data_IF_953493526128
#
_entry.id   IF_953493526128
#
_cell.length_a   1.000
_cell.length_b   1.000
_cell.length_c   1.000
_cell.angle_alpha   90.00
_cell.angle_beta   90.00
_cell.angle_gamma   90.00
#
_symmetry.space_group_name_H-M   'P 1'
#
loop_
_entity.id
_entity.type
_entity.pdbx_description
1 polymer ?
#
# COMPACT_ATOMS: atom_id res chain seq x y z
N UNK A 1 -24.08 13.64 5.72
CA UNK A 1 -24.61 14.57 5.37
C UNK A 1 -23.26 15.53 5.67
N UNK A 2 -22.99 16.59 5.41
CA UNK A 2 -21.96 17.37 4.65
C UNK A 2 -21.56 18.14 6.18
N UNK A 3 -20.14 17.86 6.19
CA UNK A 3 -19.68 19.18 7.53
C UNK A 3 -20.20 20.65 8.00
N UNK A 4 -19.80 20.74 7.23
CA UNK A 4 -20.85 22.20 6.43
C UNK A 4 -21.96 21.93 5.60
N UNK A 5 -23.00 23.17 5.82
CA UNK A 5 -23.76 23.52 4.66
C UNK A 5 -23.47 23.64 3.63
N UNK A 6 -23.83 23.38 2.68
CA UNK A 6 -23.58 23.76 1.23
C UNK A 6 -24.53 24.85 1.04
N UNK A 7 -23.38 25.75 0.53
CA UNK A 7 -24.10 27.06 0.09
C UNK A 7 -25.36 27.05 -1.22
N UNK A 8 -26.54 28.13 -0.95
CA UNK A 8 -27.60 28.15 -2.32
C UNK A 8 -27.21 29.33 -2.53
N UNK A 9 -27.25 29.38 -4.29
CA UNK A 9 -26.71 29.80 -5.81
C UNK A 9 -27.19 31.39 -5.03
N UNK A 10 -28.60 31.32 -4.55
CA UNK A 10 -29.00 32.93 -3.92
C UNK A 10 -27.50 33.48 -2.83
N UNK A 11 -27.17 32.58 -2.24
CA UNK A 11 -26.12 32.90 -1.13
C UNK A 11 -25.06 33.07 -1.46
N UNK A 12 -24.59 32.72 -2.90
CA UNK A 12 -23.18 32.68 -3.14
C UNK A 12 -22.87 34.26 -3.00
N UNK A 13 -21.38 34.72 -2.72
CA UNK A 13 -20.95 35.88 -2.63
C UNK A 13 -20.71 36.65 -3.84
N UNK A 14 -21.28 37.94 -4.21
CA UNK A 14 -20.73 38.09 -5.24
C UNK A 14 -18.93 38.51 -6.26
N UNK A 15 -18.25 38.19 -5.12
CA UNK A 15 -16.87 37.65 -5.45
C UNK A 15 -16.88 36.35 -6.26
N UNK A 16 -17.25 35.35 -6.00
CA UNK A 16 -17.04 34.06 -5.87
C UNK A 16 -17.55 33.19 -7.50
N UNK A 17 -19.23 34.38 -7.08
CA UNK A 17 -20.31 34.10 -8.33
C UNK A 17 -19.92 33.87 -9.97
N UNK A 18 -19.25 34.50 -10.50
CA UNK A 18 -18.19 34.45 -11.91
C UNK A 18 -17.52 33.61 -11.97
N UNK A 19 -17.00 32.79 -11.12
CA UNK A 19 -16.03 31.56 -11.00
C UNK A 19 -16.47 30.52 -11.11
N UNK A 20 -18.07 30.88 -10.36
CA UNK A 20 -18.90 29.38 -10.25
C UNK A 20 -19.56 29.49 -11.60
N UNK A 21 -19.99 30.45 -11.70
CA UNK A 21 -21.21 30.22 -12.70
C UNK A 21 -20.54 29.52 -14.22
N UNK A 22 -18.87 30.21 -13.99
CA UNK A 22 -18.12 29.61 -15.53
C UNK A 22 -17.84 28.19 -15.01
N UNK A 23 -17.78 27.55 -13.68
CA UNK A 23 -17.18 26.07 -13.58
C UNK A 23 -18.50 25.48 -13.78
N UNK A 24 -19.82 26.12 -13.53
CA UNK A 24 -21.15 25.17 -13.95
C UNK A 24 -21.40 24.74 -15.34
N UNK A 25 -21.11 25.78 -16.22
CA UNK A 25 -21.11 25.66 -17.57
C UNK A 25 -20.52 24.38 -18.16
N UNK A 26 -19.11 24.54 -17.76
CA UNK A 26 -18.14 23.60 -17.77
C UNK A 26 -18.98 21.80 -17.13
N UNK A 27 -19.15 21.61 -16.34
CA UNK A 27 -19.89 20.39 -15.78
C UNK A 27 -20.88 19.96 -15.43
N UNK A 28 -21.95 20.86 -15.93
CA UNK A 28 -23.37 20.74 -16.27
C UNK A 28 -24.11 21.00 -14.76
N UNK A 29 -23.28 21.13 -13.29
CA UNK A 29 -23.73 21.34 -12.14
C UNK A 29 -22.83 22.29 -11.36
N UNK A 30 -23.02 22.51 -10.60
CA UNK A 30 -22.49 22.95 -9.11
C UNK A 30 -22.05 21.90 -8.81
N UNK A 31 -20.59 21.82 -8.28
CA UNK A 31 -20.24 20.74 -7.56
C UNK A 31 -20.61 20.80 -5.85
N UNK A 32 -20.45 20.29 -5.25
CA UNK A 32 -20.81 19.99 -4.03
C UNK A 32 -19.60 20.67 -3.26
N UNK A 33 -18.26 20.54 -3.30
CA UNK A 33 -16.99 20.80 -2.87
C UNK A 33 -17.06 22.68 -3.27
N UNK A 34 -17.64 23.17 -3.98
CA UNK A 34 -17.55 24.30 -4.52
C UNK A 34 -18.52 25.34 -3.57
N UNK A 35 -20.00 24.57 -3.51
CA UNK A 35 -20.95 25.23 -2.52
C UNK A 35 -20.59 25.07 -0.98
N UNK A 36 -19.28 24.03 -0.74
CA UNK A 36 -18.99 24.09 0.93
C UNK A 36 -18.21 25.17 1.22
N UNK A 37 -17.35 25.43 -0.18
CA UNK A 37 -15.63 26.34 -0.17
C UNK A 37 -16.64 27.91 -0.31
N UNK A 38 -17.89 28.18 -0.67
CA UNK A 38 -18.52 29.02 -0.37
C UNK A 38 -18.80 29.94 0.71
N UNK A 39 -19.26 28.65 1.97
CA UNK A 39 -18.86 29.42 2.85
C UNK A 39 -17.98 30.17 3.23
N UNK A 40 -16.50 30.49 2.91
CA UNK A 40 -15.54 31.43 2.92
C UNK A 40 -15.82 32.34 1.49
N UNK A 41 -16.27 33.65 1.78
CA UNK A 41 -16.57 34.22 0.64
C UNK A 41 -14.77 34.84 -0.01
N UNK A 42 -14.54 34.71 -1.23
CA UNK A 42 -13.46 34.65 -1.88
C UNK A 42 -12.47 34.07 -1.86
N UNK A 43 -12.90 33.06 -0.87
CA UNK A 43 -11.82 31.57 -1.08
C UNK A 43 -11.71 30.71 -2.56
N UNK A 44 -13.00 30.72 -2.94
CA UNK A 44 -13.38 30.12 -4.26
C UNK A 44 -12.23 30.84 -5.42
N UNK A 45 -12.56 31.76 -5.20
CA UNK A 45 -11.98 32.86 -6.22
C UNK A 45 -10.61 32.64 -6.41
N UNK A 46 -9.94 32.00 -5.06
CA UNK A 46 -8.31 31.88 -5.21
C UNK A 46 -8.00 30.48 -5.53
N UNK A 47 -8.89 29.79 -4.87
CA UNK A 47 -8.96 28.12 -5.00
C UNK A 47 -8.48 27.34 -6.98
N UNK A 48 -10.01 28.25 -7.16
CA UNK A 48 -10.06 27.19 -8.82
C UNK A 48 -8.99 27.60 -9.53
N UNK A 49 -8.17 28.72 -9.58
CA UNK A 49 -7.28 29.14 -10.53
C UNK A 49 -6.12 28.30 -10.41
N UNK A 50 -5.52 27.57 -8.90
CA UNK A 50 -4.55 27.07 -8.63
C UNK A 50 -5.16 25.61 -9.21
N UNK A 51 -6.16 25.21 -8.60
CA UNK A 51 -6.20 23.94 -9.18
C UNK A 51 -5.83 23.73 -11.00
N UNK A 52 -6.59 24.83 -11.50
CA UNK A 52 -6.48 24.79 -12.96
C UNK A 52 -5.31 25.24 -13.41
N UNK A 53 -4.16 25.64 -12.85
CA UNK A 53 -2.73 25.75 -12.84
C UNK A 53 -1.90 24.74 -12.76
N UNK A 54 -2.18 23.86 -11.48
CA UNK A 54 -1.95 22.32 -11.53
C UNK A 54 -1.78 21.26 -12.24
N UNK A 55 -3.23 20.95 -12.29
CA UNK A 55 -3.97 20.33 -13.33
C UNK A 55 -4.45 20.33 -14.79
N UNK A 56 -3.85 21.72 -15.47
CA UNK A 56 -4.25 22.22 -16.78
C UNK A 56 -2.67 21.07 -17.08
N UNK A 57 -2.95 21.51 -18.29
CA UNK A 57 -1.90 21.29 -19.59
C UNK A 57 -0.59 21.75 -18.98
N UNK A 58 0.98 20.73 -19.38
CA UNK A 58 2.11 21.24 -18.69
C UNK A 58 2.88 20.53 -19.70
N UNK A 59 4.37 20.08 -18.90
CA UNK A 59 5.00 19.33 -19.85
C UNK A 59 5.23 17.35 -18.96
N UNK A 60 4.09 17.54 -17.92
CA UNK A 60 4.03 16.26 -17.24
C UNK A 60 2.74 15.68 -18.17
N UNK A 61 2.79 14.65 -18.73
CA UNK A 61 1.84 13.58 -19.60
C UNK A 61 0.71 13.74 -18.62
N UNK A 62 -0.35 13.96 -19.45
CA UNK A 62 -1.93 14.18 -19.28
C UNK A 62 -2.57 12.70 -17.82
N UNK A 63 -1.70 11.98 -19.23
CA UNK A 63 -2.27 10.60 -18.62
C UNK A 63 -1.83 9.85 -17.45
N UNK A 64 -0.88 10.38 -16.90
CA UNK A 64 0.28 10.66 -15.59
C UNK A 64 -0.27 11.47 -15.09
N UNK A 65 -0.72 12.25 -15.01
CA UNK A 65 -1.83 12.98 -14.63
C UNK A 65 -2.68 12.91 -13.55
N UNK A 66 -3.48 12.31 -14.75
CA UNK A 66 -4.81 11.43 -14.11
C UNK A 66 -5.00 10.40 -13.62
N UNK A 67 -3.71 9.29 -13.85
CA UNK A 67 -3.49 8.19 -13.02
C UNK A 67 -3.21 7.95 -11.87
N UNK A 68 -2.31 9.46 -11.18
CA UNK A 68 -1.51 9.63 -10.05
C UNK A 68 -2.50 10.02 -9.35
N UNK A 69 -3.61 11.21 -9.97
CA UNK A 69 -4.74 11.88 -9.39
C UNK A 69 -5.54 11.03 -8.86
N UNK A 70 -6.19 9.90 -9.74
CA UNK A 70 -6.83 8.75 -9.33
C UNK A 70 -6.67 8.14 -8.16
N UNK A 71 -5.05 7.60 -7.97
CA UNK A 71 -4.40 7.14 -7.16
C UNK A 71 -4.44 7.24 -6.02
N UNK A 72 -3.67 8.69 -6.02
CA UNK A 72 -3.94 9.41 -4.56
C UNK A 72 -5.53 8.94 -3.99
N UNK A 73 -6.84 9.31 -4.65
CA UNK A 73 -8.14 9.53 -4.47
C UNK A 73 -8.32 7.90 -3.58
N UNK A 74 -7.86 7.10 -4.27
CA UNK A 74 -7.99 5.52 -3.92
C UNK A 74 -7.02 5.23 -2.29
N UNK A 75 -6.06 5.65 -2.93
CA UNK A 75 -5.17 5.30 -1.77
C UNK A 75 -5.44 6.54 -0.52
N UNK A 76 -6.49 7.19 -0.09
CA UNK A 76 -6.60 8.20 0.80
C UNK A 76 -8.16 7.99 1.45
N UNK A 77 -8.46 6.77 0.37
CA UNK A 77 -9.97 6.25 0.31
C UNK A 77 -11.40 7.28 0.50
N UNK A 78 -11.26 8.39 -0.96
CA UNK A 78 -12.02 9.39 -0.38
C UNK A 78 -12.87 9.13 -2.01
N UNK A 79 -13.95 8.50 -1.84
CA UNK A 79 -15.03 8.12 -2.89
C UNK A 79 -15.65 9.40 -3.65
N UNK A 80 -15.62 10.68 -3.00
CA UNK A 80 -16.53 12.02 -3.72
C UNK A 80 -14.90 12.06 -4.56
N UNK A 81 -14.16 12.25 -4.14
CA UNK A 81 -12.53 12.43 -5.18
C UNK A 81 -12.38 11.45 -6.37
N UNK A 82 -12.82 10.15 -5.78
CA UNK A 82 -12.45 8.63 -6.70
C UNK A 82 -13.51 9.20 -8.25
N UNK A 83 -14.93 9.41 -7.64
CA UNK A 83 -16.14 9.84 -8.59
C UNK A 83 -15.15 11.06 -9.14
N UNK A 84 -14.85 11.77 -9.04
CA UNK A 84 -14.48 13.15 -9.82
C UNK A 84 -13.58 13.07 -10.52
N UNK A 85 -12.50 11.88 -9.94
CA UNK A 85 -11.01 11.87 -10.88
C UNK A 85 -11.23 10.51 -11.59
N UNK A 86 -12.20 9.59 -11.87
CA UNK A 86 -12.86 9.17 -13.00
C UNK A 86 -13.29 9.80 -13.71
N UNK A 87 -14.40 10.74 -13.33
CA UNK A 87 -15.10 11.28 -14.33
C UNK A 87 -14.19 12.33 -15.56
N UNK A 88 -12.88 12.56 -14.57
CA UNK A 88 -12.16 13.25 -15.37
C UNK A 88 -11.09 12.77 -16.27
N UNK A 89 -10.53 11.48 -15.73
CA UNK A 89 -10.07 10.66 -16.59
C UNK A 89 -10.38 10.12 -17.68
N UNK A 90 -11.68 9.40 -17.22
CA UNK A 90 -12.53 9.29 -18.63
C UNK A 90 -12.75 10.43 -19.61
N UNK A 91 -12.66 11.36 -19.23
CA UNK A 91 -13.18 12.89 -20.37
C UNK A 91 -11.98 12.81 -20.69
N UNK A 92 -10.68 12.41 -19.97
CA UNK A 92 -9.25 12.43 -21.12
C UNK A 92 -9.12 11.42 -21.36
N UNK A 93 -9.41 10.84 -22.29
CA UNK A 93 -9.11 9.44 -22.66
C UNK A 93 -8.54 7.90 -21.98
N UNK A 94 -8.68 7.86 -20.32
CA UNK A 94 -8.15 6.89 -19.64
C UNK A 94 -9.35 5.68 -19.79
N UNK A 95 -9.28 4.35 -20.14
CA UNK A 95 -9.98 3.78 -20.26
C UNK A 95 -10.75 3.00 -18.73
N UNK A 96 -11.92 2.87 -18.73
CA UNK A 96 -12.69 2.30 -17.22
C UNK A 96 -11.58 0.34 -17.19
N UNK A 97 -10.87 0.17 -17.80
CA UNK A 97 -10.10 -1.25 -17.93
C UNK A 97 -8.37 -0.53 -17.17
N UNK A 98 -8.03 0.97 -17.53
CA UNK A 98 -6.91 1.44 -16.55
C UNK A 98 -7.56 1.72 -15.13
N UNK A 99 -8.06 2.20 -15.19
CA UNK A 99 -8.96 2.77 -13.42
C UNK A 99 -9.28 1.57 -13.03
N UNK A 100 -9.79 0.57 -13.24
CA UNK A 100 -10.31 -1.02 -12.80
C UNK A 100 -8.74 -1.39 -12.17
N UNK A 101 -7.42 -1.81 -12.87
CA UNK A 101 -6.54 -1.81 -12.78
C UNK A 101 -5.69 -1.10 -11.67
N UNK A 102 -5.91 0.25 -11.79
CA UNK A 102 -5.33 0.97 -10.86
C UNK A 102 -6.36 0.83 -9.47
N UNK A 103 -7.26 0.40 -9.21
CA UNK A 103 -7.80 -0.23 -7.92
C UNK A 103 -7.53 -1.34 -7.71
N UNK A 104 -7.03 -1.82 -8.03
CA UNK A 104 -6.96 -3.65 -8.09
C UNK A 104 -5.03 -3.84 -8.14
N UNK A 105 -4.72 -2.62 -8.25
CA UNK A 105 -3.33 -2.92 -8.08
C UNK A 105 -2.47 -3.16 -9.14
N UNK A 106 -3.17 -3.83 -10.43
CA UNK A 106 -2.66 -4.76 -11.55
C UNK A 106 -1.95 -3.21 -12.31
N UNK A 107 -0.60 -2.87 -12.46
CA UNK A 107 0.30 -2.23 -12.54
C UNK A 107 0.79 -3.10 -14.09
N UNK A 108 0.45 -4.25 -14.23
CA UNK A 108 1.81 -4.62 -16.02
C UNK A 108 1.27 -4.67 -16.99
N UNK A 109 0.09 -3.60 -17.06
CA UNK A 109 0.06 -3.07 -18.45
C UNK A 109 0.36 -1.64 -18.41
N UNK A 110 0.59 -0.92 -17.47
CA UNK A 110 1.29 0.42 -17.14
C UNK A 110 2.86 0.13 -17.62
N UNK A 111 2.94 1.54 -18.45
CA UNK A 111 4.35 1.83 -18.60
C UNK A 111 5.06 2.03 -17.76
N UNK A 112 6.61 1.91 -18.01
CA UNK A 112 7.47 1.87 -16.77
C UNK A 112 7.31 3.01 -16.29
N UNK A 113 7.81 4.02 -16.95
CA UNK A 113 7.37 5.77 -16.70
C UNK A 113 5.73 5.93 -15.60
N UNK A 114 5.00 5.48 -16.15
CA UNK A 114 3.25 5.36 -15.56
C UNK A 114 3.40 4.44 -14.14
N UNK A 115 4.23 3.21 -14.37
CA UNK A 115 4.25 2.64 -12.92
C UNK A 115 5.28 3.79 -11.84
N UNK A 116 6.54 3.79 -12.20
CA UNK A 116 7.35 4.75 -11.43
C UNK A 116 6.50 6.10 -11.05
N UNK A 117 6.22 6.56 -11.70
CA UNK A 117 5.07 7.65 -11.33
C UNK A 117 3.86 7.24 -10.28
N UNK A 118 3.36 6.10 -10.25
CA UNK A 118 2.34 5.25 -9.42
C UNK A 118 3.28 5.09 -8.09
N UNK A 119 3.97 4.15 -8.03
CA UNK A 119 4.96 3.99 -7.11
C UNK A 119 5.55 5.05 -6.36
N UNK A 120 5.92 6.54 -6.77
CA UNK A 120 6.26 7.43 -6.30
C UNK A 120 5.04 8.04 -5.66
N UNK A 121 3.66 8.18 -6.43
CA UNK A 121 2.42 8.68 -5.80
C UNK A 121 2.46 8.07 -4.55
N UNK A 122 2.07 6.97 -4.54
CA UNK A 122 2.17 6.37 -3.29
C UNK A 122 3.16 6.43 -2.27
N UNK A 123 4.14 6.56 -2.39
CA UNK A 123 5.63 6.96 -1.29
C UNK A 123 5.05 8.33 -0.71
N UNK A 124 4.73 9.32 -1.54
CA UNK A 124 4.29 10.90 -0.89
C UNK A 124 2.82 10.75 -0.07
N UNK A 125 2.02 9.52 -0.62
CA UNK A 125 0.69 9.45 0.23
C UNK A 125 0.44 9.24 1.31
N UNK A 126 1.29 7.52 1.29
CA UNK A 126 1.31 6.26 2.59
C UNK A 126 2.68 6.59 3.39
N UNK A 127 3.85 6.62 2.41
CA UNK A 127 4.94 6.55 3.58
C UNK A 127 5.66 7.82 4.22
N UNK A 128 5.44 9.28 3.43
CA UNK A 128 5.83 9.97 3.77
C UNK A 128 5.50 10.80 4.81
N UNK A 129 3.97 10.36 5.20
CA UNK A 129 2.95 10.57 6.84
C UNK A 129 4.40 10.29 7.66
N UNK A 130 4.30 9.14 7.48
CA UNK A 130 4.95 7.56 8.43
C UNK A 130 6.67 8.25 8.93
N UNK A 131 7.25 8.62 7.75
CA UNK A 131 8.60 8.94 7.72
C UNK A 131 8.93 10.26 8.52
N UNK A 132 9.58 10.35 9.56
CA UNK A 132 10.38 11.03 10.63
C UNK A 132 11.52 11.41 9.61
N UNK A 133 11.68 12.58 9.61
CA UNK A 133 12.55 13.63 9.21
C UNK A 133 14.27 12.94 9.51
N UNK A 134 14.30 12.32 10.64
CA UNK A 134 15.57 11.74 11.05
C UNK A 134 15.74 10.27 10.26
N UNK A 135 14.89 9.71 10.34
CA UNK A 135 15.03 8.63 9.43
C UNK A 135 14.95 9.32 7.86
N UNK A 136 14.41 9.88 7.33
CA UNK A 136 14.46 10.42 6.02
C UNK A 136 14.87 11.41 5.37
N UNK A 137 15.47 12.42 4.90
CA UNK A 137 15.22 14.24 4.58
C UNK A 137 14.25 14.14 3.88
N UNK A 138 13.82 13.57 3.08
CA UNK A 138 12.68 13.70 1.80
C UNK A 138 11.72 13.31 2.52
N UNK A 139 11.60 11.74 3.31
CA UNK A 139 10.42 10.99 3.54
C UNK A 139 10.42 9.94 2.10
N UNK A 140 11.18 9.81 1.51
CA UNK A 140 11.28 8.84 0.52
C UNK A 140 12.25 8.26 0.18
N UNK A 141 12.18 7.27 0.00
CA UNK A 141 13.21 6.09 -0.30
C UNK A 141 14.63 6.90 -1.64
N UNK A 142 15.82 6.55 -1.28
CA UNK A 142 16.43 7.46 -1.68
C UNK A 142 17.28 6.62 -3.03
N UNK A 143 16.88 5.42 -3.57
CA UNK A 143 17.01 4.55 -4.83
C UNK A 143 15.53 4.96 -5.72
N UNK A 144 14.37 5.01 -5.14
CA UNK A 144 13.48 5.57 -5.99
C UNK A 144 13.19 7.03 -6.55
N UNK A 145 14.08 8.01 -5.46
CA UNK A 145 13.86 9.30 -6.01
C UNK A 145 15.14 9.50 -6.97
N UNK A 146 16.59 8.82 -7.41
CA UNK A 146 17.36 8.34 -8.26
C UNK A 146 16.29 7.72 -9.65
N UNK A 147 15.74 6.86 -9.82
CA UNK A 147 15.01 6.37 -10.60
C UNK A 147 14.06 7.30 -11.41
N UNK A 148 13.55 8.70 -10.19
CA UNK A 148 12.69 9.48 -10.46
C UNK A 148 13.03 10.79 -11.23
N UNK A 149 14.11 11.02 -10.76
CA UNK A 149 14.92 11.98 -11.30
C UNK A 149 15.80 11.36 -12.73
N UNK A 150 15.72 10.52 -12.83
CA UNK A 150 16.41 9.79 -14.05
C UNK A 150 15.17 9.94 -14.94
N UNK A 151 14.20 9.51 -15.00
CA UNK A 151 13.05 9.46 -15.63
C UNK A 151 12.27 10.68 -16.04
N UNK A 152 12.23 11.44 -15.23
CA UNK A 152 11.61 12.79 -15.77
C UNK A 152 12.48 14.32 -15.03
N UNK A 153 12.37 15.16 -16.02
CA UNK A 153 12.66 16.06 -15.64
C UNK A 153 12.26 16.93 -15.12
N UNK A 154 13.11 18.14 -14.60
CA UNK A 154 12.58 19.58 -13.19
C UNK A 154 11.45 19.77 -13.22
N UNK A 155 10.65 20.03 -14.75
CA UNK A 155 9.57 20.87 -14.83
C UNK A 155 8.59 19.51 -14.82
N UNK A 156 8.72 18.21 -14.98
CA UNK A 156 7.99 17.32 -14.72
C UNK A 156 7.89 16.74 -13.51
N UNK A 157 9.00 16.49 -12.46
CA UNK A 157 8.88 16.57 -11.46
C UNK A 157 8.28 17.53 -10.54
N UNK A 158 8.29 18.94 -10.98
CA UNK A 158 7.56 19.78 -10.07
C UNK A 158 5.86 19.74 -10.45
N UNK A 159 5.55 19.60 -11.74
CA UNK A 159 4.17 18.98 -11.79
C UNK A 159 3.76 17.99 -10.98
N UNK A 160 4.35 16.92 -10.99
CA UNK A 160 3.86 15.32 -10.44
C UNK A 160 4.03 15.71 -8.73
N UNK A 161 4.94 16.49 -8.42
CA UNK A 161 5.19 16.75 -6.19
C UNK A 161 3.79 17.21 -6.44
N UNK A 162 3.99 18.66 -7.30
CA UNK A 162 2.72 19.19 -6.42
C UNK A 162 1.40 18.86 -6.76
N UNK A 163 1.21 18.34 -8.01
CA UNK A 163 -0.22 17.75 -8.52
C UNK A 163 -0.58 16.44 -7.41
N UNK A 164 0.23 15.19 -6.85
CA UNK A 164 0.07 14.11 -6.10
C UNK A 164 -0.43 15.05 -4.68
N UNK A 165 0.43 16.34 -4.30
CA UNK A 165 0.57 17.21 -2.57
C UNK A 165 -0.97 17.87 -2.87
N UNK A 166 -1.47 17.90 -3.47
CA UNK A 166 -2.58 18.81 -4.22
C UNK A 166 -3.95 17.88 -4.04
N UNK A 167 -3.63 16.86 -4.74
CA UNK A 167 -4.98 15.66 -4.67
C UNK A 167 -4.50 14.97 -2.98
N UNK A 168 -3.29 14.98 -2.77
CA UNK A 168 -3.67 15.06 -1.13
C UNK A 168 -4.41 15.43 -0.07
N UNK A 169 -4.06 17.25 -0.30
CA UNK A 169 -4.94 18.30 0.37
C UNK A 169 -6.44 17.83 0.35
N UNK A 170 -6.66 17.78 -1.30
CA UNK A 170 -8.27 17.83 -1.49
C UNK A 170 -8.98 16.57 -1.24
N UNK A 171 -8.62 15.30 -1.11
CA UNK A 171 -8.77 14.01 -1.10
C UNK A 171 -9.05 13.83 0.88
N UNK A 172 -8.19 14.50 1.02
CA UNK A 172 -8.60 14.77 3.25
C UNK A 172 -9.87 15.51 3.40
N UNK A 173 -9.98 17.00 2.40
CA UNK A 173 -10.58 17.86 2.49
C UNK A 173 -12.30 17.25 2.05
N UNK A 174 -11.93 16.97 1.22
CA UNK A 174 -14.00 16.26 0.71
C UNK A 174 -14.24 14.67 1.17
N UNK A 175 -13.30 14.16 1.84
CA UNK A 175 -13.43 13.23 2.75
C UNK A 175 -13.98 13.24 4.21
N UNK A 176 -13.60 14.42 4.81
CA UNK A 176 -13.89 14.61 6.25
C UNK A 176 -15.33 15.95 6.17
N UNK A 177 -15.48 16.53 5.03
CA UNK A 177 -16.51 17.36 4.65
C UNK A 177 -18.05 16.26 4.14
N UNK A 178 -17.65 15.32 3.69
CA UNK A 178 -19.07 13.92 3.59
C UNK A 178 -20.19 14.37 2.50
N UNK A 179 -19.59 15.06 1.67
CA UNK A 179 -20.38 15.04 0.12
C UNK A 179 -20.57 13.78 -0.44
N UNK A 180 -22.00 14.16 -0.76
CA UNK A 180 -22.96 13.21 -1.88
C UNK A 180 -22.07 13.29 -2.90
N UNK A 181 -22.56 12.83 -4.09
CA UNK A 181 -22.02 12.49 -5.12
C UNK A 181 -21.86 13.34 -6.20
N UNK A 182 -21.90 14.09 -7.15
CA UNK A 182 -22.56 15.22 -8.25
C UNK A 182 -22.58 15.08 -9.62
N UNK A 183 -20.86 13.81 -10.02
CA UNK A 183 -20.83 13.86 -10.90
C UNK A 183 -20.93 12.19 -11.57
N UNK A 184 -21.84 12.03 -10.62
CA UNK A 184 -22.04 9.72 -11.06
C UNK A 184 -21.20 9.04 -10.40
N UNK A 185 -21.44 8.09 -10.17
CA UNK A 185 -20.87 7.24 -9.71
C UNK A 185 -19.72 6.40 -10.05
N UNK A 186 -18.70 6.48 -9.91
CA UNK A 186 -16.97 5.74 -10.26
C UNK A 186 -17.24 4.41 -10.62
N UNK A 187 -16.75 3.49 -12.37
CA UNK A 187 -16.62 2.24 -11.91
C UNK A 187 -17.26 1.76 -11.28
N UNK A 188 -17.66 0.37 -10.66
CA UNK A 188 -17.93 -0.43 -10.08
C UNK A 188 -17.16 -1.28 -9.14
N UNK A 189 -15.59 -1.66 -9.97
CA UNK A 189 -14.67 -2.01 -9.57
C UNK A 189 -13.79 -1.10 -8.55
N UNK A 190 -13.97 0.13 -9.44
CA UNK A 190 -13.12 1.32 -8.22
C UNK A 190 -13.94 1.86 -7.36
N UNK A 191 -15.05 1.93 -7.19
CA UNK A 191 -16.16 2.05 -6.05
C UNK A 191 -15.81 1.14 -5.01
N UNK A 192 -15.88 -0.35 -5.27
CA UNK A 192 -15.83 -1.19 -4.37
C UNK A 192 -14.40 -1.04 -3.88
N UNK A 193 -13.27 -0.77 -4.08
CA UNK A 193 -11.89 -0.57 -3.76
C UNK A 193 -11.71 0.73 -3.21
N UNK A 194 -13.25 1.53 -2.84
CA UNK A 194 -13.11 2.97 -2.18
C UNK A 194 -13.52 2.61 -1.24
N UNK A 195 -14.95 2.08 -1.05
CA UNK A 195 -15.84 1.94 -0.18
C UNK A 195 -15.16 0.98 0.91
N UNK A 196 -14.80 -0.63 0.24
CA UNK A 196 -14.17 -1.51 0.71
C UNK A 196 -12.92 -1.46 1.57
N UNK A 197 -12.54 -1.70 2.56
CA UNK A 197 -11.25 -1.29 3.54
C UNK A 197 -10.22 -1.54 3.00
N UNK A 198 -9.22 -0.93 2.10
CA UNK A 198 -7.98 -1.63 1.50
C UNK A 198 -7.42 -1.77 2.86
N UNK A 199 -7.21 -3.24 3.04
CA UNK A 199 -5.97 -4.47 2.82
C UNK A 199 -6.64 -5.06 1.70
N UNK A 200 -5.44 -5.69 1.03
CA UNK A 200 -5.77 -6.62 0.15
C UNK A 200 -6.62 -7.59 0.47
N UNK A 201 -7.74 -7.61 0.03
CA UNK A 201 -8.91 -8.52 -0.22
C UNK A 201 -9.71 -9.24 -1.78
N UNK A 202 -8.59 -9.75 -1.98
CA UNK A 202 -8.68 -10.74 -2.96
C UNK A 202 -8.90 -11.77 -2.35
N UNK A 203 -10.12 -12.00 -2.85
CA UNK A 203 -10.69 -13.57 -1.64
C UNK A 203 -9.57 -14.51 -2.29
N UNK A 204 -8.69 -14.30 -3.39
CA UNK A 204 -7.51 -14.92 -3.85
C UNK A 204 -6.48 -15.00 -2.88
N UNK A 205 -6.22 -13.65 -2.31
CA UNK A 205 -5.48 -13.87 -1.54
C UNK A 205 -5.18 -14.51 -0.06
N UNK A 206 -6.63 -14.87 0.55
CA UNK A 206 -7.10 -16.08 1.54
C UNK A 206 -6.08 -17.09 1.32
N UNK A 207 -5.64 -17.67 2.39
CA UNK A 207 -5.64 -18.93 2.30
C UNK A 207 -6.43 -19.62 2.20
N UNK A 208 -7.56 -20.17 0.85
CA UNK A 208 -8.21 -20.97 0.39
C UNK A 208 -8.20 -21.42 -0.60
N UNK A 209 -8.18 -22.99 -0.58
CA UNK A 209 -7.61 -23.80 -1.38
C UNK A 209 -8.95 -24.35 -2.57
N UNK A 210 -8.70 -23.89 -3.98
CA UNK A 210 -9.47 -23.98 -4.67
C UNK A 210 -9.99 -25.96 -5.08
N UNK A 211 -8.52 -26.69 -4.50
CA UNK A 211 -8.58 -28.12 -4.57
C UNK A 211 -7.62 -28.54 -3.47
N UNK A 212 -8.42 -29.43 -3.07
CA UNK A 212 -7.66 -30.16 -1.71
C UNK A 212 -6.85 -29.83 -0.82
N UNK A 213 -5.93 -29.72 -0.51
CA UNK A 213 -5.55 -28.86 1.11
C UNK A 213 -4.02 -27.70 0.41
N UNK A 214 -4.23 -26.73 1.50
CA UNK A 214 -3.18 -26.08 1.33
C UNK A 214 -2.80 -25.70 2.42
N UNK A 215 -0.92 -25.54 2.80
CA UNK A 215 -0.42 -25.75 3.91
C UNK A 215 -0.24 -24.07 4.37
N UNK A 216 -0.32 -23.74 5.62
CA UNK A 216 -0.12 -22.48 6.00
C UNK A 216 0.85 -22.62 7.90
N UNK A 217 1.77 -21.62 7.96
CA UNK A 217 2.04 -21.84 9.18
C UNK A 217 1.81 -20.66 10.17
N UNK A 218 1.16 -21.29 11.32
CA UNK A 218 0.12 -20.43 12.38
C UNK A 218 1.43 -19.89 13.70
N UNK A 219 1.41 -18.74 14.09
CA UNK A 219 2.50 -18.44 14.78
C UNK A 219 1.59 -17.55 16.10
N UNK A 220 2.02 -17.86 17.13
CA UNK A 220 1.63 -17.28 18.36
C UNK A 220 2.40 -16.15 18.58
N UNK A 221 2.15 -14.87 18.73
CA UNK A 221 3.17 -13.36 18.74
C UNK A 221 2.90 -12.67 19.72
N UNK A 222 3.47 -11.00 20.60
CA UNK A 222 3.15 -10.52 21.58
C UNK A 222 2.66 -9.35 20.95
N UNK A 223 3.24 -9.02 19.57
CA UNK A 223 2.77 -7.81 19.16
C UNK A 223 2.61 -8.22 17.56
N UNK A 224 1.77 -8.07 16.75
CA UNK A 224 1.05 -8.59 15.71
C UNK A 224 1.63 -7.46 14.82
N UNK A 225 1.70 -6.41 14.88
CA UNK A 225 2.55 -5.28 14.03
C UNK A 225 3.94 -5.41 13.84
N UNK A 226 4.44 -5.77 15.26
CA UNK A 226 6.17 -6.37 15.11
C UNK A 226 6.44 -7.06 14.63
N UNK A 227 5.89 -8.14 14.75
CA UNK A 227 5.49 -9.41 14.16
C UNK A 227 5.30 -9.55 12.45
N UNK A 228 4.34 -9.00 12.29
CA UNK A 228 3.92 -8.63 10.76
C UNK A 228 4.91 -8.09 9.67
N UNK A 229 5.48 -6.96 10.35
CA UNK A 229 6.75 -5.92 9.76
C UNK A 229 7.80 -6.87 9.93
N UNK A 230 8.35 -7.82 10.82
CA UNK A 230 9.35 -8.62 10.43
C UNK A 230 9.08 -9.36 9.22
N UNK A 231 7.92 -10.27 8.97
CA UNK A 231 7.71 -11.37 8.03
C UNK A 231 7.92 -10.47 6.70
N UNK A 232 6.93 -9.37 6.53
CA UNK A 232 7.27 -8.82 5.15
C UNK A 232 8.50 -8.16 4.76
N UNK A 233 9.08 -7.53 5.93
CA UNK A 233 10.46 -6.84 5.33
C UNK A 233 11.94 -8.03 5.72
N UNK A 234 11.68 -8.86 6.65
CA UNK A 234 12.67 -10.01 5.97
C UNK A 234 12.52 -10.84 5.04
N UNK A 235 11.85 -11.55 4.86
CA UNK A 235 11.32 -12.65 4.03
C UNK A 235 10.49 -12.05 2.59
N UNK A 236 10.52 -10.68 2.65
CA UNK A 236 9.66 -10.00 1.04
C UNK A 236 7.99 -10.44 1.25
N UNK A 237 7.57 -10.47 2.25
CA UNK A 237 5.84 -10.84 2.12
C UNK A 237 5.29 -9.95 2.29
N UNK A 238 4.09 -10.20 1.38
CA UNK A 238 2.82 -9.07 1.23
C UNK A 238 1.88 -9.54 2.26
N UNK A 239 1.58 -8.36 2.82
CA UNK A 239 0.71 -7.92 3.99
C UNK A 239 -0.83 -8.45 3.46
N UNK A 240 -1.54 -9.65 3.77
CA UNK A 240 -2.71 -9.58 3.35
C UNK A 240 -4.01 -9.35 4.61
N UNK A 241 -3.84 -9.49 5.37
CA UNK A 241 -4.56 -9.14 6.72
C UNK A 241 -3.82 -8.71 7.44
N UNK A 242 -4.20 -7.34 7.68
CA UNK A 242 -3.13 -6.76 9.09
C UNK A 242 -3.20 -6.78 10.41
N UNK A 243 -4.48 -7.56 10.60
CA UNK A 243 -4.70 -8.38 12.30
C UNK A 243 -5.38 -9.09 12.13
N UNK A 244 -5.37 -9.78 13.69
CA UNK A 244 -6.24 -10.81 14.24
C UNK A 244 -7.44 -11.54 13.59
N UNK A 245 -6.67 -12.38 12.51
CA UNK A 245 -5.41 -12.98 12.29
C UNK A 245 -4.62 -11.80 11.54
N UNK A 246 -3.31 -11.52 11.83
CA UNK A 246 -2.50 -10.74 10.90
C UNK A 246 -1.80 -12.14 9.87
N UNK A 247 -1.98 -12.05 8.42
CA UNK A 247 -1.76 -12.91 7.26
C UNK A 247 -0.56 -12.24 6.61
N UNK A 248 0.55 -12.91 6.20
CA UNK A 248 1.39 -12.27 5.49
C UNK A 248 1.96 -13.25 4.54
N UNK A 249 1.41 -13.16 3.24
CA UNK A 249 1.50 -13.96 2.07
C UNK A 249 3.62 -13.84 1.62
N UNK A 250 3.94 -15.00 2.04
CA UNK A 250 5.66 -14.98 2.14
C UNK A 250 5.78 -16.56 1.07
N UNK A 251 6.38 -15.91 -0.01
CA UNK A 251 6.06 -16.69 -1.27
C UNK A 251 5.26 -17.76 -1.79
N UNK A 252 5.56 -18.89 -1.49
CA UNK A 252 4.55 -19.92 -1.51
C UNK A 252 3.15 -20.69 -0.53
N UNK A 253 3.65 -19.63 0.70
CA UNK A 253 2.39 -19.98 2.00
C UNK A 253 2.38 -18.78 2.33
N UNK A 254 1.60 -18.56 3.70
CA UNK A 254 0.92 -17.85 4.34
C UNK A 254 1.54 -18.19 5.70
N UNK A 255 1.80 -16.98 6.53
CA UNK A 255 2.23 -16.90 8.30
C UNK A 255 0.96 -16.23 8.25
N UNK A 256 -0.02 -16.79 9.28
CA UNK A 256 -0.66 -16.04 10.09
C UNK A 256 -0.27 -15.96 11.46
N UNK A 257 -0.57 -15.21 12.09
CA UNK A 257 -0.49 -14.44 13.19
C UNK A 257 -1.41 -13.98 13.99
N UNK A 258 -1.58 -14.43 15.57
CA UNK A 258 -2.44 -14.08 16.35
C UNK A 258 -1.50 -14.11 18.14
N UNK A 259 -2.47 -13.19 18.69
CA UNK A 259 -1.55 -13.13 20.04
C UNK A 259 -1.93 -14.11 21.05
N UNK A 260 -2.31 -15.42 20.63
CA UNK A 260 -2.48 -16.38 21.14
C UNK A 260 -3.92 -16.87 21.79
N UNK A 261 -4.17 -17.77 22.97
CA UNK A 261 -5.69 -17.41 23.65
C UNK A 261 -5.48 -19.09 24.40
N UNK A 262 -6.44 -18.72 25.35
CA UNK A 262 -6.74 -20.22 26.40
C UNK A 262 -7.35 -21.13 25.59
N UNK A 263 -8.12 -22.07 26.37
CA UNK A 263 -8.77 -22.88 25.62
C UNK A 263 -10.12 -23.04 24.80
N UNK A 264 -10.73 -23.49 23.86
CA UNK A 264 -11.88 -23.19 23.03
C UNK A 264 -12.07 -24.57 22.89
N UNK A 265 -14.06 -24.13 22.57
CA UNK A 265 -14.31 -25.48 22.41
C UNK A 265 -13.95 -26.26 21.27
N UNK A 266 -13.50 -25.87 20.54
CA UNK A 266 -12.49 -26.85 19.61
C UNK A 266 -11.35 -27.31 20.08
N UNK A 267 -10.85 -26.70 20.99
CA UNK A 267 -9.61 -26.87 21.52
C UNK A 267 -9.28 -26.86 23.02
N UNK A 268 -10.38 -28.02 23.97
CA UNK A 268 -10.47 -27.81 24.98
C UNK A 268 -9.25 -27.79 26.00
N UNK A 269 -8.44 -28.25 26.31
CA UNK A 269 -7.17 -28.51 26.94
C UNK A 269 -5.83 -27.93 25.95
N UNK A 270 -5.71 -26.58 25.30
CA UNK A 270 -4.95 -26.22 24.33
C UNK A 270 -4.98 -24.81 24.68
N UNK A 271 -3.85 -23.54 25.16
CA UNK A 271 -3.44 -23.21 25.32
C UNK A 271 -2.19 -22.99 24.29
N UNK A 272 -2.79 -21.84 23.34
CA UNK A 272 -1.76 -20.81 22.68
C UNK A 272 -1.08 -19.72 23.18
N UNK A 273 0.46 -19.70 22.90
CA UNK A 273 1.45 -19.09 23.91
C UNK A 273 2.59 -18.29 22.95
N UNK A 274 3.01 -17.62 23.11
CA UNK A 274 4.50 -16.89 22.60
C UNK A 274 5.72 -18.17 23.12
N UNK A 275 6.77 -18.83 22.72
CA UNK A 275 7.87 -19.25 23.20
C UNK A 275 8.56 -18.62 24.43
N UNK A 276 8.79 -19.62 24.98
CA UNK A 276 9.73 -19.01 26.47
C UNK A 276 11.10 -19.01 25.87
N UNK A 277 12.07 -18.70 26.66
CA UNK A 277 13.54 -19.01 26.58
C UNK A 277 13.82 -20.22 27.52
N UNK A 278 14.46 -21.33 26.38
CA UNK A 278 14.39 -22.69 27.60
C UNK A 278 13.63 -23.60 27.24
N UNK A 279 12.42 -23.01 26.29
CA UNK A 279 11.33 -23.78 25.84
C UNK A 279 12.12 -25.07 25.12
N UNK A 280 11.78 -26.29 24.67
CA UNK A 280 11.78 -27.48 23.44
C UNK A 280 11.10 -26.63 22.40
N UNK A 281 12.13 -26.40 21.60
CA UNK A 281 11.45 -26.40 20.27
C UNK A 281 10.16 -27.32 19.57
N UNK A 282 9.22 -27.26 19.48
CA UNK A 282 8.25 -28.18 18.97
C UNK A 282 8.07 -28.30 17.23
N UNK A 283 8.36 -27.00 16.75
CA UNK A 283 9.17 -27.44 15.53
C UNK A 283 9.75 -25.77 14.88
N UNK A 284 9.64 -25.72 13.76
CA UNK A 284 10.85 -24.22 13.18
C UNK A 284 9.76 -24.44 11.77
N UNK A 285 10.35 -22.87 11.53
CA UNK A 285 9.86 -22.60 9.96
C UNK A 285 11.41 -22.87 9.08
N UNK A 286 10.85 -23.60 7.61
CA UNK A 286 11.67 -23.99 7.50
C UNK A 286 12.28 -23.29 6.06
N UNK A 287 13.06 -22.53 5.96
CA UNK A 287 13.20 -21.45 4.35
C UNK A 287 14.28 -22.20 3.62
N UNK A 288 14.00 -22.19 2.42
CA UNK A 288 14.97 -22.27 1.56
C UNK A 288 15.25 -21.45 -0.05
N UNK A 289 16.67 -21.08 0.42
CA UNK A 289 17.15 -19.21 -0.45
C UNK A 289 17.70 -19.58 -1.97
N UNK A 290 17.81 -18.95 -2.70
CA UNK A 290 18.61 -19.42 -4.23
C UNK A 290 19.83 -18.85 -3.92
N UNK A 291 20.34 -17.78 -3.03
CA UNK A 291 21.44 -17.20 -2.97
C UNK A 291 21.45 -17.16 -1.20
N UNK A 292 22.05 -17.42 0.02
CA UNK A 292 21.99 -17.54 0.89
C UNK A 292 22.95 -16.55 1.46
N UNK A 293 24.53 -15.83 0.61
CA UNK A 293 24.88 -14.22 0.84
C UNK A 293 24.08 -13.09 0.61
N UNK A 294 23.26 -13.16 -0.58
CA UNK A 294 22.32 -12.25 -0.16
C UNK A 294 21.28 -12.10 0.47
N UNK A 295 20.56 -13.02 0.70
CA UNK A 295 19.48 -13.04 1.73
C UNK A 295 20.05 -12.63 3.14
N UNK A 296 21.00 -13.50 3.59
CA UNK A 296 21.63 -13.13 5.32
C UNK A 296 21.93 -11.68 4.66
N UNK A 297 22.83 -10.91 3.99
CA UNK A 297 22.75 -9.52 3.80
C UNK A 297 21.59 -8.83 3.98
N UNK A 298 20.66 -9.09 3.37
CA UNK A 298 19.30 -8.19 3.40
C UNK A 298 18.73 -8.29 4.51
N UNK A 299 18.76 -9.94 5.15
CA UNK A 299 17.93 -9.81 6.36
C UNK A 299 18.52 -9.85 7.58
N UNK A 300 19.86 -9.34 7.98
CA UNK A 300 20.61 -8.34 8.52
C UNK A 300 20.32 -7.02 8.12
N UNK A 301 20.59 -6.54 7.31
CA UNK A 301 20.45 -4.82 7.10
C UNK A 301 18.79 -4.72 7.54
N UNK A 302 18.23 -5.82 7.27
CA UNK A 302 16.36 -5.34 8.28
C UNK A 302 16.60 -5.87 9.55
N UNK A 303 17.29 -5.66 10.19
CA UNK A 303 17.32 -6.51 11.80
C UNK A 303 17.14 -7.84 12.28
N UNK A 304 17.46 -8.76 11.31
CA UNK A 304 17.06 -9.97 11.50
C UNK A 304 18.44 -10.80 12.76
N UNK A 305 18.24 -11.50 13.78
CA UNK A 305 18.98 -12.01 14.65
C UNK A 305 19.23 -13.34 14.59
N UNK A 306 20.73 -13.66 13.48
CA UNK A 306 21.12 -15.11 13.81
C UNK A 306 21.72 -15.49 14.45
N UNK A 307 21.46 -16.93 14.76
CA UNK A 307 22.36 -17.27 16.01
C UNK A 307 23.76 -17.83 15.50
N UNK A 308 24.14 -17.97 14.22
CA UNK A 308 25.30 -18.32 13.62
C UNK A 308 25.07 -17.67 12.28
N UNK A 309 26.63 -17.08 11.60
CA UNK A 309 26.96 -16.81 10.15
C UNK A 309 26.10 -18.61 9.51
N UNK A 310 26.00 -18.12 8.30
CA UNK A 310 25.83 -19.34 7.45
C UNK A 310 26.72 -20.84 7.44
N UNK A 311 26.93 -21.23 7.62
CA UNK A 311 27.45 -23.00 7.70
C UNK A 311 27.57 -23.71 7.03
N UNK A 312 28.70 -23.94 5.78
CA UNK A 312 28.91 -24.95 5.13
C UNK A 312 29.00 -26.53 5.48
N UNK A 313 28.10 -27.07 5.43
CA UNK A 313 27.81 -28.61 5.35
C UNK A 313 27.90 -28.95 4.39
N UNK A 314 29.04 -28.93 3.76
CA UNK A 314 29.03 -29.86 2.04
C UNK A 314 27.50 -30.23 0.93
N UNK A 315 26.17 -30.47 1.70
CA UNK A 315 25.58 -30.45 0.98
C UNK A 315 24.22 -29.55 1.36
N UNK A 316 24.37 -28.42 2.40
CA UNK A 316 24.18 -27.04 1.91
C UNK A 316 24.63 -26.17 2.58
N UNK A 317 25.06 -24.69 2.51
CA UNK A 317 25.00 -23.78 3.48
C UNK A 317 23.43 -23.51 4.38
N UNK A 318 23.72 -23.33 5.59
CA UNK A 318 22.33 -23.28 6.47
C UNK A 318 22.91 -22.39 7.83
N UNK A 319 21.96 -21.92 8.19
CA UNK A 319 21.90 -20.80 9.45
C UNK A 319 20.51 -21.15 9.79
N UNK A 320 20.62 -20.13 10.96
CA UNK A 320 19.50 -20.13 12.17
C UNK A 320 19.18 -18.47 13.00
N UNK A 321 17.91 -17.85 12.35
CA UNK A 321 17.19 -16.90 13.18
C UNK A 321 16.09 -17.27 13.93
N UNK A 322 15.76 -15.80 14.64
CA UNK A 322 15.00 -16.03 15.76
C UNK A 322 13.55 -15.02 15.54
N UNK A 323 12.67 -15.01 14.91
CA UNK A 323 11.80 -13.94 14.78
C UNK A 323 11.55 -13.21 16.59
N UNK A 324 10.64 -12.09 15.85
CA UNK A 324 10.38 -11.16 17.68
C UNK A 324 9.73 -11.66 18.48
N UNK A 325 9.57 -12.63 18.29
CA UNK A 325 8.96 -13.91 20.01
C UNK A 325 9.81 -15.31 19.88
N UNK A 326 11.09 -15.18 19.28
CA UNK A 326 11.91 -16.20 19.78
C UNK A 326 11.62 -17.82 18.77
N UNK A 327 10.54 -17.58 17.81
CA UNK A 327 10.18 -18.38 16.74
C UNK A 327 11.60 -18.62 15.85
N UNK A 328 11.84 -20.41 16.29
CA UNK A 328 13.10 -20.40 15.36
C UNK A 328 12.51 -20.60 14.21
N UNK A 329 13.81 -20.44 13.01
CA UNK A 329 13.65 -20.45 11.30
C UNK A 329 14.76 -20.99 10.66
N UNK A 330 14.53 -21.87 10.20
CA UNK A 330 15.85 -22.28 9.72
C UNK A 330 16.09 -22.07 8.34
N UNK A 331 17.65 -21.64 7.65
CA UNK A 331 17.71 -20.93 6.31
C UNK A 331 18.38 -21.81 5.66
N UNK A 332 18.30 -22.17 4.43
CA UNK A 332 19.23 -23.33 4.26
C UNK A 332 19.28 -22.87 2.13
N UNK A 333 20.68 -23.16 1.90
CA UNK A 333 21.08 -22.99 0.52
C UNK A 333 21.20 -24.38 0.28
N UNK A 334 20.14 -25.28 -0.81
CA UNK A 334 20.86 -26.43 -1.22
C UNK A 334 22.33 -26.31 -2.35
N UNK A 335 23.09 -26.54 -2.02
CA UNK A 335 24.22 -26.71 -2.49
C UNK A 335 24.90 -28.26 -3.32
N UNK A 336 25.39 -29.15 -2.34
CA UNK A 336 26.16 -30.57 -2.74
C UNK A 336 24.93 -31.60 -2.56
N UNK A 337 23.71 -31.33 -2.06
CA UNK A 337 22.05 -31.74 -2.07
C UNK A 337 21.89 -31.79 -3.38
N UNK A 338 21.85 -30.58 -4.43
CA UNK A 338 21.13 -30.64 -5.83
C UNK A 338 22.35 -31.89 -6.48
N UNK A 339 23.44 -32.07 -6.15
CA UNK A 339 24.69 -32.88 -6.96
C UNK A 339 24.40 -33.95 -6.60
N UNK A 340 23.81 -34.54 -5.33
CA UNK A 340 23.76 -36.07 -4.52
C UNK A 340 24.28 -36.22 -3.48
N UNK A 341 25.16 -35.30 -3.04
CA UNK A 341 25.90 -35.22 -1.91
C UNK A 341 25.15 -35.27 -0.49
N UNK A 342 24.86 -36.17 0.33
CA UNK A 342 24.26 -35.91 1.55
C UNK A 342 25.05 -35.63 3.02
N UNK A 343 24.47 -34.95 3.55
CA UNK A 343 25.21 -34.10 4.80
C UNK A 343 25.38 -35.56 5.73
N UNK A 344 26.78 -35.16 5.90
CA UNK A 344 27.88 -36.33 7.23
C UNK A 344 26.67 -36.66 8.26
N UNK A 345 26.30 -37.77 8.80
CA UNK A 345 25.40 -38.16 9.80
C UNK A 345 25.92 -37.37 11.35
N UNK A 346 27.55 -37.34 11.22
CA UNK A 346 28.08 -36.94 12.40
C UNK A 346 27.68 -35.33 12.83
N UNK A 347 27.71 -34.70 12.21
CA UNK A 347 27.14 -33.11 12.06
C UNK A 347 26.19 -32.43 12.16
N UNK A 348 24.96 -33.47 12.72
CA UNK A 348 23.26 -32.85 13.23
C UNK A 348 23.57 -32.49 15.16
#
# INVERSE_FOLDING_TARGET
MALVPLVSEENIDATDRPLLEAGEKTFGTLLNTWLAIANCPGMFSTYLPFIRSVTGPGELDTRIKELTAVHVSLLNHCRYSVSHRCYSALNKGLSEADLERLATGDFASFTDRERLALRFTRALTLDLPETTREQSVTGVDAELLTEVRDAFNPRELVELVMSVGLWNALSRFHRVMDFDLDLGEPPAAVDAAVVGVSHSRDAKDLPAPEHGLLLTHFLTVSDVAVSRRFYADVFGGEVVMEENPAIVKVANSWIIMNPGGGPTPDKPDVTLQVPRSGDPVSGFLNVRVADMAAFHAHAVAKGANFLTEPIDRASELRCYLRDPDGHLIEVGQSTGLIQGIQADAASN
#
